data_IF_097363183639
#
_entry.id   IF_097363183639
#
_cell.length_a   1.000
_cell.length_b   1.000
_cell.length_c   1.000
_cell.angle_alpha   90.00
_cell.angle_beta   90.00
_cell.angle_gamma   90.00
#
_symmetry.space_group_name_H-M   'P 1'
#
loop_
_entity.id
_entity.type
_entity.pdbx_description
1 polymer ?
#
# COMPACT_ATOMS: atom_id res chain seq x y z
N UNK A 1 45.34 -100.22 -6.14
CA UNK A 1 45.60 -99.61 -5.39
C UNK A 1 45.27 -97.97 -5.80
N UNK A 2 43.63 -97.21 -5.42
CA UNK A 2 43.27 -96.64 -4.99
C UNK A 2 43.51 -95.23 -5.59
N UNK A 3 42.16 -94.50 -5.96
CA UNK A 3 42.45 -93.20 -6.59
C UNK A 3 41.87 -92.43 -4.97
N UNK A 4 43.22 -91.87 -5.18
CA UNK A 4 43.40 -90.74 -3.82
C UNK A 4 41.91 -89.89 -4.30
N UNK A 5 40.75 -89.57 -3.38
CA UNK A 5 39.79 -88.96 -3.25
C UNK A 5 40.24 -87.52 -2.91
N UNK A 6 40.43 -86.97 -3.63
CA UNK A 6 40.87 -85.35 -3.41
C UNK A 6 39.93 -84.25 -3.01
N UNK A 7 39.01 -84.81 -1.50
CA UNK A 7 39.09 -84.19 -0.54
C UNK A 7 39.39 -83.44 0.31
N UNK A 8 39.00 -82.06 0.20
CA UNK A 8 40.14 -81.11 0.39
C UNK A 8 39.35 -81.48 2.40
N UNK A 9 40.93 -81.03 3.09
CA UNK A 9 40.73 -81.48 4.40
C UNK A 9 39.34 -80.25 5.15
N UNK A 10 38.69 -80.69 6.29
CA UNK A 10 38.21 -79.44 7.20
C UNK A 10 38.75 -77.87 6.99
N UNK A 11 40.48 -78.05 7.57
CA UNK A 11 41.15 -77.38 8.05
C UNK A 11 41.65 -76.82 6.18
N UNK A 12 42.02 -77.01 5.39
CA UNK A 12 42.04 -76.46 4.25
C UNK A 12 40.91 -75.68 4.03
N UNK A 13 39.86 -76.17 3.94
CA UNK A 13 38.63 -75.19 3.52
C UNK A 13 38.16 -74.26 4.97
N UNK A 14 38.62 -74.31 6.16
CA UNK A 14 38.81 -73.15 6.92
C UNK A 14 39.83 -72.03 6.60
N UNK A 15 40.95 -72.41 6.33
CA UNK A 15 41.57 -71.48 5.38
C UNK A 15 41.42 -70.90 4.40
N UNK A 16 40.73 -71.88 3.21
CA UNK A 16 40.74 -70.83 1.93
C UNK A 16 39.15 -69.84 2.62
N UNK A 17 38.38 -70.08 3.05
CA UNK A 17 37.45 -69.39 4.11
C UNK A 17 37.69 -68.49 4.48
N UNK A 18 38.91 -68.06 5.21
CA UNK A 18 39.30 -66.89 6.18
C UNK A 18 40.06 -66.24 4.84
N UNK A 19 40.93 -66.98 4.31
CA UNK A 19 41.15 -66.17 2.88
C UNK A 19 40.40 -65.23 1.96
N UNK A 20 39.39 -65.97 1.77
CA UNK A 20 38.23 -65.12 1.40
C UNK A 20 37.03 -63.99 1.91
N UNK A 21 37.28 -64.71 2.95
CA UNK A 21 36.90 -63.80 4.08
C UNK A 21 37.53 -62.09 3.79
N UNK A 22 39.48 -62.78 4.27
CA UNK A 22 39.67 -61.53 3.94
C UNK A 22 39.63 -60.23 2.83
N UNK A 23 40.11 -61.06 1.85
CA UNK A 23 39.67 -60.55 0.45
C UNK A 23 38.80 -59.68 0.33
N UNK A 24 37.42 -60.16 0.76
CA UNK A 24 36.57 -59.34 0.42
C UNK A 24 36.51 -57.82 1.62
N UNK A 25 36.45 -58.10 2.49
CA UNK A 25 36.79 -57.20 3.84
C UNK A 25 37.37 -56.07 2.93
N UNK A 26 38.55 -56.28 2.04
CA UNK A 26 39.70 -55.13 1.55
C UNK A 26 39.04 -54.65 0.80
N UNK A 27 38.03 -55.59 -0.34
CA UNK A 27 36.88 -55.02 -1.65
C UNK A 27 36.27 -54.32 -0.77
N UNK A 28 35.38 -54.68 0.25
CA UNK A 28 34.56 -53.59 0.49
C UNK A 28 35.11 -52.09 1.05
N UNK A 29 36.56 -52.69 1.58
CA UNK A 29 36.87 -51.21 2.77
C UNK A 29 37.44 -50.33 1.21
N UNK A 30 37.91 -51.04 0.28
CA UNK A 30 37.78 -49.76 -0.96
C UNK A 30 36.92 -49.20 -1.68
N UNK A 31 35.61 -50.32 -1.48
CA UNK A 31 34.42 -49.53 -1.91
C UNK A 31 33.88 -48.43 -1.10
N UNK A 32 34.63 -48.85 0.10
CA UNK A 32 34.08 -47.58 1.04
C UNK A 32 34.80 -46.27 1.17
N UNK A 33 36.30 -46.17 0.66
CA UNK A 33 37.21 -45.37 0.41
C UNK A 33 37.12 -44.76 -0.76
N UNK A 34 36.15 -45.62 -1.85
CA UNK A 34 35.69 -44.61 -2.81
C UNK A 34 34.06 -43.81 -2.88
N UNK A 35 34.09 -44.04 -1.99
CA UNK A 35 32.54 -43.42 -1.55
C UNK A 35 31.16 -44.43 -1.92
N UNK A 36 31.09 -45.88 -1.58
CA UNK A 36 30.30 -46.51 -2.23
C UNK A 36 30.17 -47.59 -1.13
N UNK A 37 29.12 -47.27 -0.01
CA UNK A 37 29.17 -47.75 0.99
C UNK A 37 27.52 -49.26 0.80
N UNK A 38 28.28 -50.25 0.45
CA UNK A 38 27.09 -51.35 -0.30
C UNK A 38 26.50 -51.96 1.08
N UNK A 39 27.38 -51.64 2.33
CA UNK A 39 26.06 -52.30 3.64
C UNK A 39 24.86 -51.80 3.81
N UNK A 40 25.03 -50.41 3.46
CA UNK A 40 23.77 -49.53 4.19
C UNK A 40 23.26 -49.10 2.98
N UNK A 41 23.30 -49.89 1.71
CA UNK A 41 23.02 -49.40 0.18
C UNK A 41 22.90 -47.86 0.02
N UNK A 42 23.71 -47.38 0.56
CA UNK A 42 23.75 -45.27 0.72
C UNK A 42 25.37 -45.23 -0.55
N UNK A 43 25.07 -44.56 -1.74
CA UNK A 43 26.50 -43.93 -2.37
C UNK A 43 26.61 -42.98 -1.31
N UNK A 44 27.64 -42.95 -0.68
CA UNK A 44 28.50 -41.68 0.48
C UNK A 44 28.92 -41.52 -0.25
N UNK A 45 29.20 -40.05 -1.28
CA UNK A 45 29.76 -39.41 -2.29
C UNK A 45 30.69 -38.12 -0.99
N UNK A 46 31.79 -38.10 -0.62
CA UNK A 46 32.17 -37.18 0.29
C UNK A 46 32.29 -36.12 -0.81
N UNK A 47 31.70 -34.69 -0.83
CA UNK A 47 30.90 -33.65 -1.08
C UNK A 47 32.35 -32.70 -1.64
N UNK A 48 33.10 -33.06 -2.16
CA UNK A 48 34.20 -31.96 -2.97
C UNK A 48 33.82 -32.22 -4.37
N UNK A 49 33.26 -33.47 -4.83
CA UNK A 49 32.90 -32.90 -6.43
C UNK A 49 31.96 -34.20 -6.70
N UNK A 50 30.97 -34.35 -6.22
CA UNK A 50 29.74 -35.47 -6.64
C UNK A 50 29.16 -34.84 -8.13
N UNK A 51 29.48 -35.39 -9.34
CA UNK A 51 29.32 -35.11 -10.85
C UNK A 51 28.37 -36.17 -11.39
N UNK A 52 27.28 -36.20 -12.06
CA UNK A 52 26.44 -36.95 -12.53
C UNK A 52 26.78 -35.92 -14.02
N UNK A 53 27.01 -37.07 -15.24
CA UNK A 53 26.74 -37.29 -16.45
C UNK A 53 25.98 -37.41 -17.42
N UNK A 54 25.14 -37.47 -18.68
CA UNK A 54 24.81 -38.07 -19.37
C UNK A 54 25.45 -38.90 -20.16
N UNK A 55 24.89 -39.99 -20.91
CA UNK A 55 25.62 -40.68 -21.97
C UNK A 55 26.83 -39.64 -22.45
N UNK A 56 26.23 -38.69 -23.56
CA UNK A 56 27.66 -38.07 -24.03
C UNK A 56 28.00 -37.51 -23.27
N UNK A 57 28.96 -37.45 -21.69
CA UNK A 57 29.89 -36.99 -21.30
C UNK A 57 29.35 -35.45 -20.62
N UNK A 58 27.94 -34.70 -20.57
CA UNK A 58 27.62 -33.60 -20.43
C UNK A 58 27.21 -33.73 -18.72
N UNK A 59 27.12 -32.52 -17.73
CA UNK A 59 27.06 -32.61 -16.60
C UNK A 59 25.24 -32.26 -16.38
N UNK A 60 25.03 -33.55 -15.46
CA UNK A 60 23.31 -32.79 -15.26
C UNK A 60 22.98 -32.12 -13.85
N UNK A 61 24.06 -32.71 -13.01
CA UNK A 61 23.76 -32.32 -11.81
C UNK A 61 25.11 -32.36 -10.61
N UNK A 62 25.41 -31.69 -9.58
CA UNK A 62 26.85 -31.33 -9.52
C UNK A 62 26.16 -30.91 -7.57
N UNK A 63 26.77 -32.05 -6.61
CA UNK A 63 26.58 -31.07 -5.49
C UNK A 63 28.35 -30.38 -5.03
N UNK A 64 28.59 -29.10 -5.02
CA UNK A 64 29.97 -28.51 -4.42
C UNK A 64 30.26 -28.86 -2.83
N UNK A 65 31.72 -28.57 -2.99
CA UNK A 65 32.11 -28.29 -1.76
C UNK A 65 31.60 -27.80 -0.52
N UNK A 66 30.00 -26.41 -0.54
CA UNK A 66 29.33 -26.07 -0.38
C UNK A 66 28.67 -25.84 0.12
N UNK A 67 27.86 -27.37 -0.35
CA UNK A 67 26.77 -27.96 -0.47
C UNK A 67 25.27 -27.56 -1.39
N UNK A 68 26.15 -26.31 -2.44
CA UNK A 68 25.63 -26.09 -3.38
C UNK A 68 25.24 -26.95 -4.56
N UNK A 69 23.78 -27.73 -4.82
CA UNK A 69 22.95 -28.56 -5.91
C UNK A 69 22.87 -27.44 -7.05
N UNK A 70 23.65 -27.57 -7.99
CA UNK A 70 23.85 -26.98 -9.49
C UNK A 70 23.08 -28.53 -10.07
N UNK A 71 22.66 -28.08 -11.21
CA UNK A 71 21.50 -28.94 -11.65
C UNK A 71 21.10 -28.19 -13.57
N UNK A 72 22.06 -28.09 -13.90
CA UNK A 72 21.96 -26.87 -14.86
C UNK A 72 20.70 -27.67 -16.74
N UNK A 73 20.71 -28.53 -16.28
CA UNK A 73 19.45 -29.69 -17.33
C UNK A 73 18.25 -30.10 -16.43
N UNK A 74 18.33 -29.86 -14.84
CA UNK A 74 16.98 -30.70 -14.24
C UNK A 74 15.85 -29.40 -14.57
N UNK A 75 14.50 -30.18 -15.30
CA UNK A 75 13.09 -29.52 -14.80
C UNK A 75 12.55 -30.07 -13.84
N UNK A 76 12.15 -28.86 -13.42
CA UNK A 76 10.91 -28.85 -11.92
C UNK A 76 9.69 -29.00 -12.26
N UNK A 77 9.13 -30.48 -13.17
CA UNK A 77 8.15 -29.38 -13.95
C UNK A 77 8.03 -28.40 -14.89
N UNK A 78 7.39 -27.98 -15.16
CA UNK A 78 7.27 -26.97 -16.05
C UNK A 78 8.11 -25.75 -15.21
N UNK A 79 8.85 -26.22 -14.48
CA UNK A 79 9.95 -25.15 -14.24
C UNK A 79 11.06 -25.29 -14.39
N UNK A 80 12.45 -24.41 -15.20
CA UNK A 80 13.47 -24.92 -15.21
C UNK A 80 14.81 -23.73 -14.62
N UNK A 81 15.80 -24.52 -14.17
CA UNK A 81 16.68 -23.11 -13.72
C UNK A 81 17.66 -23.02 -15.13
N UNK A 82 17.60 -21.29 -15.01
CA UNK A 82 18.57 -20.95 -15.92
C UNK A 82 19.65 -19.98 -15.39
N UNK A 83 20.70 -19.70 -16.03
CA UNK A 83 21.29 -18.69 -15.41
C UNK A 83 21.09 -18.40 -13.68
N UNK A 84 20.90 -19.24 -12.98
CA UNK A 84 21.26 -19.27 -11.44
C UNK A 84 20.05 -18.81 -10.84
N UNK A 85 18.75 -18.81 -11.80
CA UNK A 85 16.84 -18.85 -11.23
C UNK A 85 16.43 -19.66 -11.97
N UNK A 86 14.69 -19.63 -11.17
CA UNK A 86 14.38 -20.74 -10.92
C UNK A 86 13.10 -19.69 -12.07
N UNK A 87 12.92 -20.61 -13.14
CA UNK A 87 12.06 -19.51 -14.06
C UNK A 87 10.64 -20.72 -14.63
N UNK A 88 9.53 -20.45 -14.84
CA UNK A 88 8.42 -20.89 -15.28
C UNK A 88 9.30 -21.44 -16.81
N UNK A 89 8.76 -22.89 -17.04
CA UNK A 89 8.63 -23.39 -18.84
C UNK A 89 8.17 -23.51 -19.30
N UNK A 90 6.61 -23.02 -19.27
CA UNK A 90 5.25 -22.93 -19.51
C UNK A 90 5.57 -22.31 -21.09
N UNK A 91 5.06 -23.07 -22.17
CA UNK A 91 5.38 -22.73 -23.64
C UNK A 91 3.47 -22.61 -23.65
N UNK A 92 2.74 -21.57 -23.51
CA UNK A 92 1.35 -21.14 -23.39
C UNK A 92 0.88 -22.17 -24.42
N UNK A 93 0.09 -23.32 -24.59
CA UNK A 93 -0.30 -23.87 -25.52
C UNK A 93 -1.50 -23.15 -26.51
N UNK A 94 -2.05 -22.02 -26.02
CA UNK A 94 -2.87 -21.17 -27.24
C UNK A 94 -1.74 -19.98 -27.79
N UNK A 95 -0.47 -20.05 -27.52
CA UNK A 95 0.44 -18.67 -28.00
C UNK A 95 1.85 -19.45 -28.90
N UNK A 96 1.33 -19.31 -30.43
CA UNK A 96 2.49 -19.95 -31.18
C UNK A 96 4.03 -19.31 -31.33
N UNK A 97 4.12 -18.33 -30.28
CA UNK A 97 5.52 -18.11 -30.49
C UNK A 97 6.19 -18.22 -29.05
N UNK A 98 7.47 -19.27 -29.34
CA UNK A 98 8.20 -20.35 -28.34
C UNK A 98 8.87 -19.33 -27.34
N UNK A 99 9.22 -18.02 -27.88
CA UNK A 99 9.45 -16.52 -26.85
C UNK A 99 8.89 -16.18 -26.13
N UNK A 100 7.53 -16.19 -25.94
CA UNK A 100 6.81 -14.82 -25.97
C UNK A 100 5.54 -15.66 -25.01
N UNK A 101 5.63 -16.10 -24.07
CA UNK A 101 4.76 -16.51 -23.36
C UNK A 101 4.64 -15.86 -21.99
N UNK A 102 3.64 -16.17 -21.12
CA UNK A 102 3.49 -15.77 -19.44
C UNK A 102 4.70 -16.44 -18.98
N UNK A 103 5.10 -15.54 -17.96
CA UNK A 103 6.91 -15.99 -17.44
C UNK A 103 6.65 -15.54 -16.04
N UNK A 104 7.44 -16.57 -15.22
CA UNK A 104 7.65 -16.26 -14.25
C UNK A 104 9.26 -16.35 -13.20
N UNK A 105 9.61 -15.69 -12.87
CA UNK A 105 11.39 -15.73 -12.77
C UNK A 105 11.54 -15.28 -10.91
N UNK A 106 11.96 -16.16 -10.29
CA UNK A 106 12.51 -16.31 -8.78
C UNK A 106 14.15 -15.96 -9.13
N UNK A 107 15.06 -14.82 -8.68
CA UNK A 107 15.99 -14.28 -9.07
C UNK A 107 16.58 -14.07 -7.56
N UNK A 108 17.13 -14.62 -6.83
CA UNK A 108 17.38 -14.51 -5.71
C UNK A 108 18.80 -13.40 -5.74
N UNK A 109 19.73 -13.05 -6.73
CA UNK A 109 20.80 -12.17 -7.45
C UNK A 109 20.56 -10.72 -7.19
N UNK A 110 19.02 -10.50 -8.40
CA UNK A 110 18.86 -9.62 -8.06
C UNK A 110 17.76 -8.95 -6.85
N UNK A 111 17.23 -10.05 -6.00
CA UNK A 111 16.52 -9.99 -5.04
C UNK A 111 14.84 -9.38 -5.54
N UNK A 112 14.39 -10.27 -6.72
CA UNK A 112 13.27 -10.14 -7.14
C UNK A 112 12.09 -11.45 -7.60
N UNK A 113 10.88 -11.04 -7.73
CA UNK A 113 10.19 -12.12 -8.00
C UNK A 113 9.34 -11.71 -9.31
N UNK A 114 9.07 -11.87 -10.44
CA UNK A 114 9.01 -11.22 -11.52
C UNK A 114 7.80 -11.66 -11.95
N UNK A 115 6.42 -12.06 -12.78
CA UNK A 115 5.98 -12.15 -12.98
C UNK A 115 5.39 -11.19 -14.47
N UNK A 116 5.54 -11.43 -15.58
CA UNK A 116 5.77 -11.09 -17.04
C UNK A 116 3.87 -11.55 -17.74
N UNK A 117 2.90 -10.80 -18.32
CA UNK A 117 2.11 -10.89 -18.57
C UNK A 117 2.18 -10.32 -19.99
N UNK A 118 1.81 -10.99 -21.23
CA UNK A 118 0.78 -10.94 -22.51
C UNK A 118 -0.15 -9.46 -22.76
N UNK A 119 -1.18 -9.96 -21.93
CA UNK A 119 -2.23 -8.89 -22.17
C UNK A 119 -3.17 -8.80 -20.61
N UNK A 120 -2.23 -7.71 -20.31
CA UNK A 120 -3.31 -7.45 -19.13
C UNK A 120 -4.67 -6.88 -19.76
N UNK A 121 -5.36 -8.09 -18.76
CA UNK A 121 -7.13 -7.69 -18.85
C UNK A 121 -7.55 -7.56 -17.64
N UNK A 122 -7.37 -6.30 -17.30
CA UNK A 122 -7.87 -5.84 -15.97
C UNK A 122 -9.20 -5.69 -16.33
N UNK A 123 -10.37 -6.68 -15.84
CA UNK A 123 -11.56 -6.45 -15.98
C UNK A 123 -12.21 -4.83 -15.73
N UNK A 124 -12.02 -4.60 -14.87
CA UNK A 124 -12.08 -3.16 -14.28
C UNK A 124 -11.55 -2.06 -15.21
N UNK A 125 -10.42 -2.14 -15.96
CA UNK A 125 -10.14 -1.46 -16.97
C UNK A 125 -10.90 -0.53 -17.75
N UNK A 126 -10.92 0.57 -18.38
CA UNK A 126 -11.84 1.08 -19.11
C UNK A 126 -11.52 0.74 -20.50
N UNK A 127 -12.54 0.39 -20.92
CA UNK A 127 -12.56 -0.15 -23.07
C UNK A 127 -11.86 0.54 -23.71
N UNK A 128 -11.21 1.57 -23.26
CA UNK A 128 -10.33 2.66 -23.86
C UNK A 128 -8.89 2.45 -24.18
N UNK A 129 -8.36 1.67 -23.11
CA UNK A 129 -7.25 1.43 -22.38
C UNK A 129 -6.73 0.34 -23.58
N UNK A 130 -5.56 0.27 -23.77
CA UNK A 130 -4.78 -0.76 -24.53
C UNK A 130 -4.20 -1.69 -23.33
N UNK A 131 -4.73 -2.41 -24.26
CA UNK A 131 -4.44 -4.58 -23.99
C UNK A 131 -2.96 -4.56 -23.46
N UNK A 132 -2.18 -3.82 -23.36
CA UNK A 132 -0.66 -3.94 -23.42
C UNK A 132 -0.02 -5.29 -22.51
N UNK A 133 0.83 -5.71 -22.03
CA UNK A 133 1.39 -6.71 -21.05
C UNK A 133 1.86 -6.16 -20.07
N UNK A 134 1.61 -6.48 -18.70
CA UNK A 134 2.82 -5.81 -17.95
C UNK A 134 3.53 -6.88 -16.98
N UNK A 135 4.16 -6.48 -16.47
CA UNK A 135 5.41 -6.67 -15.73
C UNK A 135 5.18 -6.66 -14.26
N UNK A 136 4.93 -7.69 -13.45
CA UNK A 136 4.73 -7.76 -12.33
C UNK A 136 6.20 -7.81 -11.08
N UNK A 137 6.52 -7.30 -10.58
CA UNK A 137 7.59 -7.44 -9.57
C UNK A 137 7.24 -7.07 -7.97
N UNK A 138 7.64 -8.28 -7.46
CA UNK A 138 8.33 -7.80 -6.14
C UNK A 138 9.55 -7.71 -6.00
N UNK A 139 9.91 -6.45 -5.40
CA UNK A 139 11.73 -6.13 -5.34
C UNK A 139 11.66 -5.95 -3.88
N UNK A 140 12.91 -6.87 -3.39
CA UNK A 140 13.09 -7.23 -1.40
C UNK A 140 13.87 -5.84 -1.29
N UNK A 141 15.02 -5.37 -2.54
CA UNK A 141 16.41 -4.55 -2.24
C UNK A 141 15.32 -2.93 -2.37
N UNK A 142 14.30 -2.92 -2.46
CA UNK A 142 13.53 -1.86 -2.69
C UNK A 142 12.67 -1.75 -1.92
N UNK A 143 11.79 -2.84 -1.24
CA UNK A 143 10.79 -3.02 -0.53
C UNK A 143 9.46 -2.66 -1.56
N UNK A 144 9.14 -3.11 -2.36
CA UNK A 144 8.60 -2.14 -3.30
C UNK A 144 7.70 -3.76 -4.05
N UNK A 145 6.62 -3.28 -4.75
CA UNK A 145 5.81 -4.39 -5.28
C UNK A 145 5.04 -3.41 -6.06
N UNK A 146 5.43 -3.43 -7.76
CA UNK A 146 4.84 -2.67 -8.59
C UNK A 146 4.06 -3.62 -9.83
N UNK A 147 3.80 -2.85 -11.04
CA UNK A 147 3.15 -3.10 -11.72
C UNK A 147 3.39 -2.25 -12.94
N UNK A 148 4.35 -2.70 -14.12
CA UNK A 148 4.30 -1.70 -14.90
C UNK A 148 4.20 -2.54 -16.67
N UNK A 149 3.07 -1.28 -17.19
CA UNK A 149 3.46 -1.77 -18.91
C UNK A 149 4.24 -2.14 -19.42
N UNK A 150 4.34 -3.32 -20.36
CA UNK A 150 5.52 -3.37 -21.28
C UNK A 150 5.56 -2.08 -22.25
N UNK A 151 4.77 -1.87 -22.94
CA UNK A 151 4.97 -0.78 -24.12
C UNK A 151 4.07 0.83 -23.58
N UNK A 152 4.26 0.72 -22.51
CA UNK A 152 3.89 1.87 -21.79
C UNK A 152 4.48 2.55 -20.67
N UNK A 153 4.65 3.81 -20.35
CA UNK A 153 5.05 4.47 -19.22
C UNK A 153 3.89 4.37 -18.06
N UNK A 154 3.16 3.30 -17.83
CA UNK A 154 2.26 2.70 -17.04
C UNK A 154 2.63 2.33 -15.98
N UNK A 155 2.66 2.78 -14.62
CA UNK A 155 3.40 2.41 -13.43
C UNK A 155 2.37 2.69 -12.36
N UNK A 156 2.32 1.32 -11.78
CA UNK A 156 1.58 1.21 -10.15
C UNK A 156 2.77 0.40 -8.92
N UNK A 157 2.59 0.86 -8.13
CA UNK A 157 3.41 0.70 -7.07
C UNK A 157 3.17 0.81 -5.51
N UNK A 158 3.24 -0.08 -4.56
CA UNK A 158 3.17 -0.25 -3.18
C UNK A 158 4.76 -0.21 -2.51
N UNK A 159 4.95 0.71 -1.63
CA UNK A 159 5.69 0.59 -1.07
C UNK A 159 5.73 0.86 0.78
N UNK A 160 6.89 1.54 1.36
CA UNK A 160 6.43 1.74 3.08
C UNK A 160 6.45 3.25 2.86
N UNK A 161 6.47 4.40 1.72
CA UNK A 161 6.08 5.20 1.72
C UNK A 161 4.80 5.28 0.87
N UNK A 162 3.91 4.43 0.83
CA UNK A 162 2.65 4.81 0.13
C UNK A 162 2.54 4.15 -1.00
N UNK A 163 1.30 4.38 -2.05
CA UNK A 163 0.63 3.62 -3.06
C UNK A 163 0.47 4.94 -4.02
N UNK A 164 1.36 4.55 -5.36
CA UNK A 164 1.73 5.34 -6.26
C UNK A 164 1.06 4.80 -7.68
N UNK A 165 0.37 5.84 -7.83
CA UNK A 165 0.02 5.21 -9.95
C UNK A 165 -0.22 6.38 -10.80
N UNK A 166 0.92 6.31 -11.38
CA UNK A 166 0.49 7.84 -12.27
C UNK A 166 -0.41 7.65 -13.30
N UNK A 167 -1.06 6.06 -13.84
CA UNK A 167 -1.98 6.58 -14.90
C UNK A 167 -3.57 5.93 -14.03
N UNK A 168 -4.30 7.06 -14.76
CA UNK A 168 -5.85 6.34 -14.57
C UNK A 168 -7.07 5.79 -15.62
N UNK A 169 -6.59 4.36 -15.55
CA UNK A 169 -6.94 3.61 -15.96
C UNK A 169 -8.56 2.70 -15.30
N UNK A 170 -8.37 2.83 -14.36
CA UNK A 170 -9.55 2.33 -13.08
C UNK A 170 -11.02 2.77 -13.94
N UNK A 171 -11.76 2.42 -13.66
CA UNK A 171 -13.34 2.63 -14.16
C UNK A 171 -13.92 3.09 -12.94
N UNK A 172 -14.18 3.85 -12.61
CA UNK A 172 -14.88 4.46 -11.25
C UNK A 172 -16.20 4.04 -10.62
N UNK A 173 -17.21 3.84 -12.22
CA UNK A 173 -18.54 3.51 -11.90
C UNK A 173 -18.98 2.22 -11.65
N UNK A 174 -19.88 1.85 -11.17
CA UNK A 174 -20.79 0.84 -10.85
C UNK A 174 -21.27 0.32 -12.23
N UNK A 175 -21.57 -0.77 -12.81
CA UNK A 175 -21.92 -0.89 -14.17
C UNK A 175 -23.48 -0.41 -14.59
N UNK A 176 -23.68 -0.75 -13.65
CA UNK A 176 -25.67 -0.04 -13.73
C UNK A 176 -25.62 1.46 -13.86
N UNK A 177 -24.60 2.33 -13.30
CA UNK A 177 -24.75 3.95 -13.93
C UNK A 177 -23.93 4.59 -14.79
N UNK A 178 -24.03 3.64 -15.79
CA UNK A 178 -23.92 4.25 -17.49
C UNK A 178 -22.36 5.10 -17.41
N UNK A 179 -22.01 5.42 -16.46
CA UNK A 179 -20.88 6.83 -15.93
C UNK A 179 -19.41 6.34 -16.69
N UNK A 180 -18.46 6.88 -17.29
CA UNK A 180 -17.08 6.38 -18.36
C UNK A 180 -16.45 7.60 -16.99
N UNK A 181 -16.28 7.35 -16.01
CA UNK A 181 -14.92 8.18 -15.22
C UNK A 181 -14.16 7.00 -14.98
N UNK A 182 -12.83 7.42 -15.22
CA UNK A 182 -11.60 6.66 -14.74
C UNK A 182 -10.87 7.66 -13.78
N UNK A 183 -10.29 6.85 -12.59
CA UNK A 183 -9.03 7.16 -11.69
C UNK A 183 -7.75 6.56 -11.47
N UNK A 184 -6.58 6.67 -10.87
CA UNK A 184 -5.37 5.96 -10.74
C UNK A 184 -5.91 5.22 -9.62
N UNK A 185 -6.65 5.75 -8.25
CA UNK A 185 -6.98 5.49 -7.41
C UNK A 185 -8.22 5.43 -7.08
N UNK A 186 -9.01 4.05 -6.70
CA UNK A 186 -10.33 4.10 -6.57
C UNK A 186 -10.55 3.63 -5.01
N UNK A 187 -11.47 4.63 -4.40
CA UNK A 187 -11.89 3.78 -3.28
C UNK A 187 -12.92 4.38 -2.67
N UNK A 188 -13.94 3.05 -2.53
CA UNK A 188 -15.17 3.21 -1.90
C UNK A 188 -16.21 2.55 -1.36
N UNK A 189 -16.11 3.51 -0.13
CA UNK A 189 -16.62 2.91 1.38
C UNK A 189 -18.28 2.58 1.31
N UNK A 190 -18.30 1.24 1.48
CA UNK A 190 -19.56 1.28 1.45
C UNK A 190 -19.86 -0.13 3.09
N UNK A 191 -20.57 0.36 3.76
CA UNK A 191 -20.29 -0.54 5.14
C UNK A 191 -22.13 0.25 6.03
N UNK A 192 -22.34 -1.22 6.72
CA UNK A 192 -23.43 -1.22 7.32
C UNK A 192 -23.46 -0.56 8.81
N UNK A 193 -23.35 0.64 8.90
CA UNK A 193 -23.42 1.49 10.12
C UNK A 193 -24.82 1.85 10.66
N UNK A 194 -25.12 1.32 12.06
CA UNK A 194 -26.51 1.74 12.43
C UNK A 194 -26.55 3.11 12.94
N UNK A 195 -27.71 3.60 12.99
CA UNK A 195 -27.88 5.14 13.34
C UNK A 195 -27.77 5.32 14.54
N UNK A 196 -27.83 4.41 15.77
CA UNK A 196 -27.55 4.22 16.99
C UNK A 196 -26.22 4.17 17.26
N UNK A 197 -25.40 4.16 16.36
CA UNK A 197 -24.01 3.81 16.44
C UNK A 197 -23.11 4.56 15.70
N UNK A 198 -24.15 5.63 15.03
CA UNK A 198 -23.73 7.01 14.29
C UNK A 198 -24.14 8.36 15.27
N UNK A 199 -25.17 8.29 16.44
CA UNK A 199 -25.51 9.10 17.42
C UNK A 199 -25.70 8.53 18.26
N UNK A 200 -24.66 8.04 19.04
CA UNK A 200 -24.74 7.46 20.81
C UNK A 200 -25.01 8.39 21.32
N UNK A 201 -25.91 9.30 21.96
CA UNK A 201 -25.74 10.47 22.23
C UNK A 201 -25.61 11.87 22.13
N UNK A 202 -26.37 12.73 21.31
CA UNK A 202 -25.44 13.85 21.28
C UNK A 202 -26.18 14.88 22.98
N UNK A 203 -24.62 14.89 22.99
CA UNK A 203 -24.23 15.70 24.27
C UNK A 203 -23.59 16.23 23.79
N UNK A 204 -24.15 17.85 23.94
CA UNK A 204 -23.60 19.14 23.64
C UNK A 204 -22.25 19.39 23.63
N UNK A 205 -21.36 18.48 23.79
CA UNK A 205 -19.98 18.77 24.42
C UNK A 205 -19.11 18.10 23.38
N UNK A 206 -19.46 17.16 22.84
CA UNK A 206 -18.33 16.33 21.90
C UNK A 206 -18.31 16.48 20.24
N UNK A 207 -19.57 16.83 19.81
CA UNK A 207 -19.19 16.88 18.09
C UNK A 207 -18.94 15.94 17.71
N UNK A 208 -19.10 15.04 17.96
CA UNK A 208 -18.56 13.74 17.57
C UNK A 208 -18.51 13.17 16.08
N UNK A 209 -18.50 13.72 15.02
CA UNK A 209 -19.10 13.51 13.70
C UNK A 209 -18.21 12.20 13.33
N UNK A 210 -17.26 10.88 14.34
CA UNK A 210 -16.13 10.11 13.82
C UNK A 210 -16.60 8.77 13.88
N UNK A 211 -18.18 8.50 13.69
CA UNK A 211 -18.75 7.04 13.31
C UNK A 211 -19.60 7.11 12.11
N UNK A 212 -18.61 7.33 11.26
CA UNK A 212 -18.78 6.99 9.53
C UNK A 212 -18.28 5.57 8.68
N UNK A 213 -18.86 5.51 7.71
CA UNK A 213 -18.07 4.88 6.41
C UNK A 213 -17.65 5.90 5.47
N UNK A 214 -16.35 6.19 5.02
CA UNK A 214 -15.42 6.71 4.20
C UNK A 214 -15.04 5.68 2.84
N UNK A 215 -14.68 6.10 2.13
CA UNK A 215 -14.18 5.29 0.83
C UNK A 215 -12.84 5.96 0.87
N UNK A 216 -12.37 6.81 1.22
CA UNK A 216 -11.56 7.56 1.80
C UNK A 216 -11.14 8.57 2.71
N UNK A 217 -10.31 7.78 3.93
CA UNK A 217 -10.21 8.45 5.04
C UNK A 217 -8.68 9.21 5.56
N UNK A 218 -9.12 10.38 5.21
CA UNK A 218 -6.64 10.84 5.61
C UNK A 218 -6.77 11.88 6.63
N UNK A 219 -6.40 11.64 7.86
CA UNK A 219 -5.61 12.63 9.04
C UNK A 219 -4.46 12.53 8.77
N UNK A 220 -4.15 13.64 9.48
CA UNK A 220 -2.47 14.24 9.27
C UNK A 220 -2.15 14.75 10.96
N UNK A 221 -1.05 14.69 11.06
CA UNK A 221 -0.81 14.93 12.50
C UNK A 221 0.94 15.67 12.82
N UNK A 222 1.23 16.44 12.98
CA UNK A 222 2.71 17.06 12.68
C UNK A 222 2.81 17.76 14.39
N UNK A 223 3.47 17.49 14.65
CA UNK A 223 4.01 17.68 15.98
C UNK A 223 5.09 18.99 15.87
N UNK A 224 5.99 19.21 14.61
CA UNK A 224 6.33 20.36 14.36
C UNK A 224 5.82 21.82 14.37
N UNK A 225 5.70 22.76 13.13
CA UNK A 225 5.83 24.21 12.91
C UNK A 225 4.75 24.30 11.37
N UNK A 226 5.05 23.18 11.17
CA UNK A 226 4.75 23.05 9.82
C UNK A 226 3.22 22.58 9.18
N UNK A 227 2.58 22.79 8.41
CA UNK A 227 1.14 22.73 8.30
C UNK A 227 1.15 21.46 7.76
N UNK A 228 -0.07 20.76 8.12
CA UNK A 228 -0.16 19.31 7.53
C UNK A 228 -1.66 18.45 7.19
N UNK A 229 -1.90 17.81 6.47
CA UNK A 229 -2.73 17.87 5.38
C UNK A 229 -3.34 16.54 5.35
N UNK A 230 -4.71 16.25 6.15
CA UNK A 230 -5.24 14.67 5.80
C UNK A 230 -5.28 14.10 3.61
N UNK A 231 -5.08 15.35 3.01
CA UNK A 231 -5.20 15.32 1.60
C UNK A 231 -4.76 16.93 0.99
N UNK A 232 -3.82 16.85 -0.25
CA UNK A 232 -3.81 17.76 -0.72
C UNK A 232 -4.39 17.16 -2.21
N UNK A 233 -5.14 18.15 -2.56
CA UNK A 233 -5.60 18.18 -3.94
C UNK A 233 -5.34 19.28 -5.28
N UNK A 234 -4.53 19.56 -5.88
CA UNK A 234 -4.65 20.57 -7.08
C UNK A 234 -5.88 20.34 -7.96
N UNK A 235 -6.00 21.66 -7.88
CA UNK A 235 -7.91 21.73 -8.83
C UNK A 235 -8.39 20.18 -8.28
N UNK A 236 -9.25 20.33 -7.18
CA UNK A 236 -10.49 19.86 -6.85
C UNK A 236 -11.61 20.39 -7.28
N UNK A 237 -12.47 18.87 -8.06
CA UNK A 237 -13.94 18.91 -8.44
C UNK A 237 -14.79 18.50 -7.49
N UNK A 238 -15.74 18.81 -6.79
CA UNK A 238 -16.31 18.14 -5.68
C UNK A 238 -17.56 18.33 -6.34
N UNK A 239 -18.33 17.54 -5.99
CA UNK A 239 -19.99 16.84 -6.43
C UNK A 239 -20.34 16.38 -5.00
N UNK A 240 -21.12 17.47 -4.70
CA UNK A 240 -21.47 17.47 -2.55
C UNK A 240 -20.54 17.81 -2.18
N UNK A 241 -20.67 19.02 -0.83
CA UNK A 241 -19.77 19.18 -0.22
C UNK A 241 -20.05 18.99 1.59
N UNK A 242 -19.78 18.15 2.51
CA UNK A 242 -20.28 18.38 3.50
C UNK A 242 -19.52 18.75 4.38
N UNK A 243 -19.80 20.27 4.93
CA UNK A 243 -18.69 20.85 6.03
C UNK A 243 -19.07 20.02 7.33
N UNK A 244 -18.25 20.23 8.07
CA UNK A 244 -18.05 19.99 9.44
C UNK A 244 -18.58 21.11 10.15
N UNK A 245 -19.99 21.00 10.85
CA UNK A 245 -20.72 22.09 11.11
C UNK A 245 -21.28 21.73 12.85
N UNK A 246 -21.25 23.22 13.32
CA UNK A 246 -21.28 23.25 14.48
C UNK A 246 -22.74 24.27 14.76
N UNK A 247 -23.60 23.36 15.90
CA UNK A 247 -24.87 24.10 16.20
C UNK A 247 -24.36 24.87 17.53
N UNK A 248 -24.74 26.00 17.55
CA UNK A 248 -23.97 27.17 19.40
C UNK A 248 -25.59 27.69 19.48
N UNK A 249 -25.73 27.84 20.64
CA UNK A 249 -27.00 28.43 21.39
C UNK A 249 -26.71 29.31 22.17
N UNK A 250 -27.34 30.80 22.57
CA UNK A 250 -26.85 31.42 23.69
C UNK A 250 -25.85 31.18 24.86
N UNK A 251 -24.97 31.35 25.25
CA UNK A 251 -24.32 30.94 26.16
C UNK A 251 -23.50 32.58 26.79
N UNK A 252 -23.32 32.86 27.99
CA UNK A 252 -22.03 33.56 28.51
C UNK A 252 -20.62 33.27 28.14
N UNK A 253 -20.10 31.97 27.85
CA UNK A 253 -19.26 31.56 27.61
C UNK A 253 -18.53 31.86 25.77
N UNK A 254 -17.63 32.10 25.42
CA UNK A 254 -17.30 32.06 24.29
C UNK A 254 -16.53 30.73 23.87
N UNK A 255 -17.21 30.27 22.76
CA UNK A 255 -17.19 28.67 22.14
C UNK A 255 -15.60 29.12 21.15
N UNK A 256 -14.76 28.05 21.89
CA UNK A 256 -13.22 28.09 21.37
C UNK A 256 -13.78 27.40 19.90
N UNK A 257 -13.38 27.64 18.67
CA UNK A 257 -13.19 27.03 17.47
C UNK A 257 -12.27 26.05 17.18
N UNK A 258 -11.80 25.57 16.49
CA UNK A 258 -10.58 24.42 16.16
C UNK A 258 -10.18 24.54 14.65
N UNK A 259 -8.92 23.68 14.35
CA UNK A 259 -8.70 24.10 13.21
C UNK A 259 -9.16 23.13 12.51
N UNK A 260 -10.41 22.47 12.27
CA UNK A 260 -11.13 21.47 11.43
C UNK A 260 -12.46 21.93 11.32
N UNK A 261 -12.42 22.95 12.51
CA UNK A 261 -14.45 23.59 12.21
C UNK A 261 -14.39 24.20 10.76
N UNK A 262 -15.91 24.16 10.10
CA UNK A 262 -15.76 24.74 8.76
C UNK A 262 -16.88 25.81 8.91
N UNK A 263 -17.74 24.97 9.67
CA UNK A 263 -19.38 25.79 9.24
C UNK A 263 -19.41 25.85 10.63
N UNK A 264 -20.69 27.21 11.07
CA UNK A 264 -21.32 27.27 12.59
C UNK A 264 -22.32 27.99 12.03
N UNK A 265 -23.63 27.42 12.88
CA UNK A 265 -25.01 27.47 12.85
C UNK A 265 -25.11 28.32 14.35
N UNK A 266 -25.77 29.45 14.16
CA UNK A 266 -25.70 30.52 15.25
C UNK A 266 -27.59 30.13 15.51
N UNK A 267 -28.22 29.61 16.64
CA UNK A 267 -29.61 29.83 17.19
C UNK A 267 -29.42 30.92 17.99
N UNK A 268 -29.09 32.22 17.55
CA UNK A 268 -29.12 33.50 18.60
C UNK A 268 -30.85 33.78 18.90
N UNK A 269 -31.05 34.32 19.98
CA UNK A 269 -32.38 34.43 20.26
C UNK A 269 -32.50 36.07 20.62
N UNK A 270 -33.57 37.27 20.75
CA UNK A 270 -33.75 38.55 20.75
C UNK A 270 -33.11 38.87 22.55
N UNK A 271 -32.02 39.53 22.40
CA UNK A 271 -31.78 39.44 24.13
C UNK A 271 -30.37 38.67 24.34
N UNK A 272 -30.11 38.02 23.56
CA UNK A 272 -29.35 36.46 23.61
C UNK A 272 -28.21 36.31 22.90
N UNK A 273 -26.48 36.65 22.84
CA UNK A 273 -26.16 36.26 21.80
C UNK A 273 -25.32 35.11 21.60
N UNK A 274 -24.86 34.90 21.32
CA UNK A 274 -23.78 34.19 20.82
C UNK A 274 -22.38 34.24 20.47
N UNK A 275 -21.07 33.84 21.28
CA UNK A 275 -19.75 34.50 21.27
C UNK A 275 -19.03 33.21 20.64
N UNK A 276 -18.00 33.10 19.90
CA UNK A 276 -16.92 32.48 19.32
C UNK A 276 -15.95 33.06 19.39
N UNK A 277 -15.07 32.18 19.46
CA UNK A 277 -13.35 32.75 19.03
C UNK A 277 -13.09 32.23 17.46
N UNK A 278 -12.48 32.70 16.77
CA UNK A 278 -11.71 32.20 15.57
C UNK A 278 -10.69 30.87 15.91
N UNK A 279 -10.45 30.18 14.89
CA UNK A 279 -9.28 29.05 15.43
C UNK A 279 -7.92 29.99 15.83
N UNK A 280 -7.33 29.34 16.42
CA UNK A 280 -5.85 29.21 16.90
C UNK A 280 -5.02 28.71 16.14
N UNK A 281 -4.01 29.61 16.04
CA UNK A 281 -2.41 29.02 15.13
C UNK A 281 -3.07 28.71 13.53
N UNK A 282 -4.41 29.89 12.76
CA UNK A 282 -4.57 28.93 11.44
C UNK A 282 -3.72 29.15 10.35
N UNK A 283 -4.28 28.37 9.26
CA UNK A 283 -3.38 28.35 8.03
C UNK A 283 -3.92 29.27 6.87
N UNK A 284 -2.89 29.78 6.31
CA UNK A 284 -3.88 30.81 5.26
C UNK A 284 -4.30 30.27 4.78
N UNK A 285 -5.49 30.52 4.15
CA UNK A 285 -6.57 29.79 3.20
C UNK A 285 -7.59 29.66 4.28
N UNK A 286 -7.44 29.19 5.27
CA UNK A 286 -8.50 28.63 6.60
C UNK A 286 -9.67 29.39 6.09
N UNK A 287 -10.92 29.02 6.08
CA UNK A 287 -12.15 29.52 6.06
C UNK A 287 -12.99 29.13 7.24
N UNK A 288 -13.74 29.74 7.89
CA UNK A 288 -15.02 29.66 8.31
C UNK A 288 -16.18 30.21 8.17
N UNK A 289 -17.27 29.55 7.70
CA UNK A 289 -18.72 30.09 7.72
C UNK A 289 -19.84 30.32 8.42
N UNK A 290 -19.98 31.54 8.84
CA UNK A 290 -20.49 31.70 10.18
C UNK A 290 -22.20 32.31 9.60
N UNK A 291 -22.96 31.26 10.01
CA UNK A 291 -24.68 31.79 9.75
C UNK A 291 -25.10 31.93 11.18
N UNK A 292 -25.84 32.81 10.92
CA UNK A 292 -26.15 33.40 12.27
C UNK A 292 -28.16 32.95 11.92
N UNK A 293 -28.68 32.18 12.35
CA UNK A 293 -30.09 31.96 12.24
C UNK A 293 -30.93 32.59 13.05
N UNK A 294 -30.74 33.25 13.95
CA UNK A 294 -31.42 33.47 15.11
C UNK A 294 -31.68 34.98 14.68
N UNK A 295 -32.39 35.83 16.15
CA UNK A 295 -32.82 37.30 16.40
C UNK A 295 -31.93 38.11 17.30
N UNK A 296 -30.50 38.02 17.76
CA UNK A 296 -29.51 37.88 18.01
C UNK A 296 -28.04 38.09 17.60
N UNK A 297 -27.34 38.89 18.16
CA UNK A 297 -25.91 39.05 17.65
C UNK A 297 -25.38 37.64 17.72
N UNK A 298 -24.45 37.19 16.73
CA UNK A 298 -23.37 36.46 16.46
C UNK A 298 -21.69 37.02 17.23
N UNK A 299 -21.25 37.07 18.02
CA UNK A 299 -20.29 38.18 18.00
C UNK A 299 -18.78 37.46 18.00
N UNK A 300 -18.02 37.44 16.78
CA UNK A 300 -16.79 36.37 16.58
C UNK A 300 -16.04 37.50 17.02
N UNK A 301 -14.76 36.91 17.37
CA UNK A 301 -13.28 37.03 18.33
C UNK A 301 -12.53 36.58 17.30
N UNK A 302 -11.67 37.84 17.00
CA UNK A 302 -9.84 36.85 16.97
C UNK A 302 -9.13 36.68 17.92
N UNK A 303 -8.50 35.33 17.72
CA UNK A 303 -7.20 35.46 18.79
C UNK A 303 -5.83 35.71 18.36
N UNK A 304 -5.34 35.28 19.37
CA UNK A 304 -3.42 34.85 19.12
C UNK A 304 -3.16 36.39 18.52
N UNK A 305 -3.69 37.63 18.66
CA UNK A 305 -2.86 38.60 18.19
C UNK A 305 -3.57 39.06 16.86
N UNK A 306 -4.20 37.56 16.11
CA UNK A 306 -4.63 38.64 14.99
C UNK A 306 -6.01 39.53 15.07
N UNK A 307 -6.06 39.73 13.81
CA UNK A 307 -7.41 40.46 13.38
C UNK A 307 -8.53 40.54 12.42
N UNK A 308 -9.52 40.80 12.80
CA UNK A 308 -10.64 40.82 11.82
C UNK A 308 -10.71 41.92 10.90
N UNK A 309 -10.30 41.79 9.20
CA UNK A 309 -10.51 42.93 8.47
C UNK A 309 -11.95 42.94 7.47
N UNK A 310 -12.89 44.25 7.58
CA UNK A 310 -14.04 44.07 6.50
C UNK A 310 -13.75 45.49 6.30
N UNK A 311 -13.28 46.85 6.68
CA UNK A 311 -13.14 47.73 6.74
C UNK A 311 -11.84 48.65 7.24
N UNK A 312 -11.91 48.67 8.23
CA UNK A 312 -10.99 48.50 9.28
C UNK A 312 -10.37 47.43 10.48
N UNK A 313 -9.37 47.28 10.55
CA UNK A 313 -9.29 46.10 11.47
C UNK A 313 -9.61 46.15 12.71
N UNK A 314 -10.06 45.35 13.47
CA UNK A 314 -10.79 44.93 14.45
C UNK A 314 -10.34 43.78 15.36
N UNK A 315 -10.59 43.91 16.99
CA UNK A 315 -10.09 42.42 17.85
C UNK A 315 -11.86 41.57 17.39
N UNK A 316 -12.60 41.75 17.02
CA UNK A 316 -14.18 41.42 17.04
C UNK A 316 -14.93 41.90 15.77
N UNK A 317 -15.92 41.52 15.11
CA UNK A 317 -17.24 41.59 14.61
C UNK A 317 -18.31 41.25 15.15
N UNK A 318 -19.44 41.37 14.63
CA UNK A 318 -20.89 41.31 14.38
C UNK A 318 -21.60 40.14 13.32
N UNK A 319 -21.72 39.38 13.40
CA UNK A 319 -23.02 38.90 12.52
C UNK A 319 -24.12 38.70 12.92
N UNK A 320 -25.03 40.19 12.29
CA UNK A 320 -26.18 40.21 12.35
C UNK A 320 -27.51 38.61 12.51
N UNK A 321 -28.31 39.20 12.86
CA UNK A 321 -29.40 38.37 12.63
C UNK A 321 -29.90 37.77 11.17
N UNK A 322 -30.25 36.47 11.07
CA UNK A 322 -29.89 36.14 9.59
C UNK A 322 -29.21 36.42 8.75
N UNK A 323 -27.74 36.50 9.14
CA UNK A 323 -26.80 36.66 8.00
C UNK A 323 -25.64 35.37 7.91
N UNK A 324 -25.32 35.32 6.60
CA UNK A 324 -24.23 34.44 6.59
C UNK A 324 -23.33 35.26 6.16
N UNK A 325 -21.75 34.82 7.27
CA UNK A 325 -20.94 35.72 6.88
C UNK A 325 -19.58 34.47 6.72
N UNK A 326 -18.34 34.98 5.90
CA UNK A 326 -17.27 33.92 5.45
C UNK A 326 -16.40 34.41 6.32
N UNK A 327 -15.15 34.04 7.14
CA UNK A 327 -14.13 34.44 7.57
C UNK A 327 -12.84 33.50 7.09
N UNK A 328 -12.28 33.98 6.54
CA UNK A 328 -10.94 34.02 5.55
C UNK A 328 -9.67 34.18 6.26
N UNK A 329 -8.76 33.34 6.81
CA UNK A 329 -7.67 33.49 7.34
C UNK A 329 -6.73 34.28 6.06
N UNK A 330 -6.19 35.06 6.16
CA UNK A 330 -5.18 35.55 4.83
C UNK A 330 -3.68 35.55 5.20
N UNK A 331 -3.36 35.28 6.40
CA UNK A 331 -1.70 35.51 6.98
C UNK A 331 -1.10 36.79 7.07
N UNK A 332 -0.10 37.52 7.49
CA UNK A 332 0.57 38.17 7.78
C UNK A 332 0.68 39.28 6.50
N UNK A 333 -0.48 39.96 6.48
CA UNK A 333 -0.23 41.49 5.23
C UNK A 333 0.20 42.30 5.58
N UNK A 334 0.66 43.12 4.78
CA UNK A 334 1.63 44.42 5.66
C UNK A 334 0.17 45.28 5.49
N UNK A 335 -0.18 45.80 6.38
CA UNK A 335 -1.03 47.25 6.15
C UNK A 335 -0.66 48.45 6.96
N UNK A 336 -0.96 49.69 6.00
CA UNK A 336 0.40 50.67 6.42
C UNK A 336 1.80 50.63 6.88
N UNK A 337 2.55 49.74 6.40
CA UNK A 337 3.79 49.45 6.88
C UNK A 337 4.10 48.09 7.96
N UNK A 338 3.09 47.82 8.64
CA UNK A 338 3.05 46.83 9.82
C UNK A 338 2.49 45.59 9.10
N UNK A 339 3.56 44.42 9.95
CA UNK A 339 3.36 43.07 9.48
C UNK A 339 2.34 42.73 10.37
N UNK A 340 0.55 42.36 9.85
CA UNK A 340 -0.44 42.17 11.03
C UNK A 340 -0.92 40.51 10.43
N UNK A 341 -1.65 39.34 10.92
CA UNK A 341 -2.14 38.77 10.37
C UNK A 341 -4.05 38.85 10.71
N UNK A 342 -4.55 38.61 9.63
CA UNK A 342 -5.77 39.07 9.64
C UNK A 342 -6.54 38.31 9.25
N UNK A 343 -7.52 37.82 9.49
CA UNK A 343 -9.11 37.18 8.79
C UNK A 343 -9.95 38.10 8.46
N UNK A 344 -10.29 38.16 6.67
CA UNK A 344 -10.78 38.97 6.25
C UNK A 344 -12.29 38.48 6.05
N UNK A 345 -13.47 39.11 6.98
CA UNK A 345 -14.71 39.18 6.96
C UNK A 345 -15.49 39.82 5.65
N UNK A 346 -16.34 38.88 4.81
CA UNK A 346 -16.80 38.78 3.26
C UNK A 346 -18.45 38.52 4.34
N UNK A 347 -19.25 39.14 3.36
CA UNK A 347 -20.66 38.94 3.66
C UNK A 347 -20.98 37.89 2.32
N UNK A 348 -21.76 36.89 2.64
CA UNK A 348 -22.30 36.01 1.55
C UNK A 348 -23.65 35.92 1.59
N UNK A 349 -24.37 36.30 1.95
CA UNK A 349 -25.79 36.74 1.76
C UNK A 349 -26.43 36.61 3.29
N UNK A 350 -27.75 36.67 3.27
CA UNK A 350 -28.76 36.83 4.27
C UNK A 350 -29.54 35.09 4.13
N UNK A 351 -29.81 34.56 5.76
CA UNK A 351 -30.45 33.36 5.36
C UNK A 351 -32.39 33.49 6.00
N UNK A 352 -32.86 33.02 5.58
CA UNK A 352 -34.39 33.27 5.47
C UNK A 352 -35.15 34.61 5.31
N UNK A 353 -35.24 35.02 4.19
CA UNK A 353 -35.79 36.00 3.20
C UNK A 353 -36.69 35.43 3.31
N UNK A 354 -37.82 35.33 3.49
CA UNK A 354 -39.26 35.61 2.62
C UNK A 354 -39.40 37.04 2.02
#
# INVERSE_FOLDING_TARGET
MEKENGGVTTKETEAIVKLAEGKVKIFVQGLKDAGIDIESGQIVATADNFKVKNSSGTETFLINKDGQITAPLAKIGDWKIEDGKVVSALTDEYYTDENNGNKIELDAKSGTIKAITLRGIDKNASPNYKKDGTELCFDSKRGTISARGKDTNTYASISKTGVFVNTAGTRCAAPSTGSSACASVVALGIGDLSLDRWFPNYTESSGLEFNFVAGVYGKAENSGNAPYYGGFFNKLKVCGLYKKTRVLFPSEERVQLNEEDTQVILMTTAGNDVYINLPRNPYVGQTIEVINAGRGWGKVYAVDGSQIYWNTPDDYTNVREHRHDSFTFAGGIRYNGDHQEWWIDSSIGECGRT
#
